data_IF_497402959739
#
_entry.id   IF_497402959739
#
_cell.length_a   1.000
_cell.length_b   1.000
_cell.length_c   1.000
_cell.angle_alpha   90.00
_cell.angle_beta   90.00
_cell.angle_gamma   90.00
#
_symmetry.space_group_name_H-M   'P 1'
#
loop_
_entity.id
_entity.type
_entity.pdbx_description
1 polymer ?
#
# COMPACT_ATOMS: atom_id res chain seq x y z
N UNK A 1 -52.79 -28.13 -26.47
CA UNK A 1 -51.71 -27.16 -26.30
C UNK A 1 -50.75 -27.39 -25.61
N UNK A 2 -49.36 -27.77 -26.47
CA UNK A 2 -48.24 -27.84 -25.51
C UNK A 2 -47.84 -26.41 -25.89
N UNK A 3 -47.46 -25.85 -25.17
CA UNK A 3 -46.30 -24.25 -25.05
C UNK A 3 -45.03 -25.13 -24.59
N UNK A 4 -44.42 -24.83 -26.13
CA UNK A 4 -43.22 -25.45 -26.17
C UNK A 4 -42.38 -24.04 -25.57
N UNK A 5 -41.71 -23.60 -24.59
CA UNK A 5 -41.14 -22.82 -23.61
C UNK A 5 -39.48 -23.21 -23.99
N UNK A 6 -39.12 -22.22 -25.10
CA UNK A 6 -37.92 -22.36 -24.69
C UNK A 6 -37.05 -21.35 -23.66
N UNK A 7 -36.54 -21.76 -22.98
CA UNK A 7 -35.67 -20.79 -21.82
C UNK A 7 -34.65 -20.17 -22.78
N UNK A 8 -34.82 -18.77 -23.06
CA UNK A 8 -33.45 -17.81 -23.66
C UNK A 8 -32.41 -17.95 -22.26
N UNK A 9 -31.45 -18.41 -23.04
CA UNK A 9 -30.28 -18.21 -22.21
C UNK A 9 -29.43 -16.73 -22.55
N UNK A 10 -29.55 -15.68 -21.38
CA UNK A 10 -28.99 -14.95 -21.23
C UNK A 10 -27.52 -15.00 -21.11
N UNK A 11 -26.93 -14.22 -21.29
CA UNK A 11 -24.99 -14.09 -21.22
C UNK A 11 -25.04 -12.70 -21.10
N UNK A 12 -23.81 -12.79 -20.14
CA UNK A 12 -23.29 -11.09 -19.46
C UNK A 12 -22.33 -11.18 -20.37
N UNK A 13 -22.42 -9.99 -21.45
CA UNK A 13 -21.55 -9.03 -22.00
C UNK A 13 -20.29 -8.41 -20.85
N UNK A 14 -19.38 -9.46 -20.96
CA UNK A 14 -18.16 -8.48 -20.14
C UNK A 14 -17.34 -7.31 -21.14
N UNK A 15 -17.49 -6.24 -20.51
CA UNK A 15 -17.05 -5.02 -21.42
C UNK A 15 -15.63 -5.60 -21.26
N UNK A 16 -14.58 -6.28 -22.01
CA UNK A 16 -13.04 -6.23 -21.88
C UNK A 16 -12.27 -4.85 -22.76
N UNK A 17 -11.73 -4.47 -22.25
CA UNK A 17 -10.79 -3.50 -22.75
C UNK A 17 -9.62 -3.78 -23.00
N UNK A 18 -9.21 -4.04 -23.98
CA UNK A 18 -7.80 -4.69 -24.76
C UNK A 18 -7.37 -3.30 -25.21
N UNK A 19 -5.71 -3.65 -24.34
CA UNK A 19 -4.68 -2.50 -24.61
C UNK A 19 -3.99 -3.18 -26.16
N UNK A 20 -3.56 -2.48 -26.65
CA UNK A 20 -2.26 -3.17 -27.39
C UNK A 20 -0.92 -2.46 -26.78
N UNK A 21 0.11 -3.31 -26.51
CA UNK A 21 1.32 -2.61 -26.17
C UNK A 21 2.13 -2.90 -26.85
N UNK A 22 3.44 -1.69 -27.72
CA UNK A 22 4.16 -1.76 -28.73
C UNK A 22 5.47 -1.68 -27.67
N UNK A 23 6.11 -2.52 -27.35
CA UNK A 23 7.72 -2.38 -26.87
C UNK A 23 8.73 -1.79 -27.71
N UNK A 24 9.31 -0.92 -27.30
CA UNK A 24 10.15 0.04 -27.85
C UNK A 24 11.00 0.80 -26.83
N UNK A 25 12.21 0.84 -27.81
CA UNK A 25 13.50 1.30 -26.90
C UNK A 25 13.45 3.09 -26.97
N UNK A 26 13.09 3.42 -25.68
CA UNK A 26 13.04 4.74 -25.60
C UNK A 26 14.36 5.71 -25.24
N UNK A 27 15.03 6.80 -25.23
CA UNK A 27 15.44 7.38 -24.04
C UNK A 27 14.72 8.60 -23.75
N UNK A 28 15.25 8.37 -21.99
CA UNK A 28 14.59 9.61 -21.26
C UNK A 28 15.76 10.61 -20.84
N UNK A 29 15.25 11.47 -21.54
CA UNK A 29 16.02 13.07 -21.34
C UNK A 29 15.58 13.61 -20.46
N UNK A 30 15.94 14.06 -18.84
CA UNK A 30 15.58 14.27 -17.83
C UNK A 30 16.59 16.03 -17.02
N UNK A 31 15.91 16.64 -16.57
CA UNK A 31 17.19 17.75 -16.19
C UNK A 31 17.31 17.16 -14.81
N UNK A 32 18.33 16.90 -14.22
CA UNK A 32 18.79 15.96 -12.93
C UNK A 32 19.16 17.20 -12.14
N UNK A 33 19.34 17.16 -10.88
CA UNK A 33 20.20 18.14 -10.30
C UNK A 33 20.64 17.37 -8.79
N UNK A 34 21.70 17.22 -8.83
CA UNK A 34 22.51 16.19 -7.79
C UNK A 34 22.49 16.82 -6.17
N UNK A 35 21.80 16.42 -5.26
CA UNK A 35 21.86 17.38 -3.88
C UNK A 35 22.74 16.21 -3.25
N UNK A 36 23.82 17.27 -2.87
CA UNK A 36 25.09 16.68 -1.57
C UNK A 36 24.82 17.07 -0.34
N UNK A 37 24.60 15.65 0.27
CA UNK A 37 24.52 15.68 1.60
C UNK A 37 26.00 16.32 2.14
N UNK A 38 25.75 17.31 3.28
CA UNK A 38 26.85 17.76 4.04
C UNK A 38 27.52 16.50 5.39
N UNK A 39 26.71 15.54 5.18
CA UNK A 39 27.88 14.44 6.45
C UNK A 39 27.88 13.43 5.27
N UNK A 40 29.11 12.62 5.42
CA UNK A 40 28.88 11.13 5.05
C UNK A 40 28.51 10.42 5.64
N UNK A 41 27.60 9.32 5.33
CA UNK A 41 27.27 8.22 6.15
C UNK A 41 25.98 6.98 5.20
N UNK A 42 25.03 6.45 5.84
CA UNK A 42 24.12 5.68 5.55
C UNK A 42 22.88 6.37 5.13
N UNK A 43 22.36 6.54 3.65
CA UNK A 43 21.86 7.26 2.98
C UNK A 43 20.39 6.43 3.14
N UNK A 44 19.00 7.19 3.57
CA UNK A 44 17.92 6.09 3.71
C UNK A 44 16.43 7.26 3.30
N UNK A 45 15.90 7.12 2.37
CA UNK A 45 15.33 7.79 1.74
C UNK A 45 13.65 8.18 1.92
N UNK A 46 13.59 9.44 2.15
CA UNK A 46 11.96 9.46 2.66
C UNK A 46 10.79 9.80 2.12
N UNK A 47 11.18 9.71 0.36
CA UNK A 47 10.20 10.12 -0.60
C UNK A 47 10.95 8.69 -1.55
N UNK A 48 9.46 8.14 -2.30
CA UNK A 48 9.34 7.27 -3.37
C UNK A 48 9.95 7.81 -4.79
N UNK A 49 10.42 6.78 -5.40
CA UNK A 49 11.01 7.04 -7.03
C UNK A 49 10.08 7.58 -7.72
N UNK A 50 10.09 8.97 -8.34
CA UNK A 50 9.63 9.63 -9.29
C UNK A 50 8.39 10.30 -8.35
N UNK A 51 8.25 10.43 -6.92
CA UNK A 51 7.36 11.36 -6.45
C UNK A 51 7.62 12.70 -6.42
N UNK A 52 6.58 13.49 -6.89
CA UNK A 52 6.83 15.26 -6.64
C UNK A 52 7.01 15.45 -5.24
N UNK A 53 8.10 16.04 -4.80
CA UNK A 53 8.45 17.30 -3.80
C UNK A 53 8.26 18.35 -4.11
N UNK A 54 8.02 19.45 -2.68
CA UNK A 54 7.43 20.35 -3.01
C UNK A 54 9.25 20.69 -2.39
N UNK A 55 9.23 22.28 -2.55
CA UNK A 55 10.53 22.74 -2.38
C UNK A 55 10.97 22.75 -0.89
N UNK A 56 11.94 22.71 -0.32
CA UNK A 56 12.41 22.46 1.50
C UNK A 56 11.90 21.45 2.03
N UNK A 57 11.09 20.60 1.24
CA UNK A 57 10.87 19.24 1.50
C UNK A 57 12.03 17.98 2.03
N UNK A 58 12.29 17.14 3.46
CA UNK A 58 13.37 16.38 3.08
C UNK A 58 12.30 15.55 2.50
N UNK A 59 14.09 15.15 1.47
CA UNK A 59 13.98 13.77 0.58
C UNK A 59 14.62 12.79 1.08
N UNK A 60 15.41 12.77 1.99
CA UNK A 60 16.49 11.96 2.67
C UNK A 60 16.95 11.78 3.82
N UNK A 61 17.63 11.15 4.78
CA UNK A 61 18.26 11.31 5.77
C UNK A 61 19.20 10.39 5.91
N UNK A 62 20.18 11.17 6.86
CA UNK A 62 22.04 10.54 6.39
C UNK A 62 21.86 10.54 7.99
N UNK A 63 22.62 8.68 8.25
CA UNK A 63 22.77 8.21 9.30
C UNK A 63 24.31 8.24 9.34
N UNK A 64 24.81 8.36 10.64
CA UNK A 64 26.77 8.44 10.27
C UNK A 64 26.84 6.75 10.75
N UNK A 65 25.67 6.17 11.46
CA UNK A 65 26.01 4.61 11.27
C UNK A 65 25.20 3.73 10.79
N UNK A 66 25.15 2.54 10.06
CA UNK A 66 24.65 1.61 9.72
C UNK A 66 23.70 1.30 10.41
N UNK A 67 23.62 1.26 12.04
CA UNK A 67 23.01 0.47 12.72
C UNK A 67 22.09 1.37 13.10
N UNK A 68 21.89 2.69 12.93
CA UNK A 68 21.29 3.56 13.21
C UNK A 68 20.07 3.95 12.14
N UNK A 69 20.86 3.51 11.03
CA UNK A 69 19.90 3.51 9.61
C UNK A 69 19.27 2.46 9.78
N UNK A 70 19.49 1.08 10.34
CA UNK A 70 18.69 -0.04 10.39
C UNK A 70 17.46 0.24 11.33
N UNK A 71 17.87 0.75 12.35
CA UNK A 71 16.90 1.39 13.46
C UNK A 71 15.94 2.31 13.22
N UNK A 72 16.18 3.02 12.18
CA UNK A 72 15.50 3.69 11.77
C UNK A 72 13.97 3.45 10.76
N UNK A 73 14.74 2.12 10.19
CA UNK A 73 13.86 1.76 8.78
C UNK A 73 12.97 0.61 9.45
N UNK A 74 13.25 -0.04 11.02
CA UNK A 74 12.58 -0.84 11.65
C UNK A 74 11.77 -0.07 12.44
N UNK A 75 12.16 1.16 12.98
CA UNK A 75 11.38 1.85 13.79
C UNK A 75 9.88 2.34 12.85
N UNK A 76 10.12 2.61 11.58
CA UNK A 76 9.31 3.19 10.34
C UNK A 76 8.42 2.07 9.82
N UNK A 77 8.96 0.72 9.93
CA UNK A 77 8.18 -0.74 9.47
C UNK A 77 7.22 -0.55 10.92
N UNK A 78 7.70 -0.63 11.85
CA UNK A 78 6.70 -1.18 12.96
C UNK A 78 5.12 0.14 13.18
N UNK A 79 6.08 1.52 13.08
CA UNK A 79 4.82 2.18 13.03
C UNK A 79 3.61 2.58 11.62
N UNK A 80 4.32 2.11 10.50
CA UNK A 80 3.59 1.33 9.11
C UNK A 80 2.44 0.25 9.85
N UNK A 81 2.87 -1.14 10.43
CA UNK A 81 2.50 -1.81 11.19
C UNK A 81 1.42 -1.48 12.35
N UNK A 82 1.83 -0.52 13.06
CA UNK A 82 0.59 0.20 14.02
C UNK A 82 -0.16 1.12 13.42
N UNK A 83 -0.18 1.75 11.86
CA UNK A 83 -1.23 2.14 11.61
C UNK A 83 -2.42 1.32 11.07
N UNK A 84 -1.77 0.02 10.30
CA UNK A 84 -2.26 -0.84 9.84
C UNK A 84 -3.18 -1.67 11.03
N UNK A 85 -2.94 -2.16 11.98
CA UNK A 85 -3.81 -2.57 12.75
C UNK A 85 -4.55 -1.49 13.93
N UNK A 86 -4.28 -0.65 13.87
CA UNK A 86 -5.05 0.71 14.22
C UNK A 86 -6.41 0.62 13.10
N UNK A 87 -6.15 0.63 11.96
CA UNK A 87 -7.22 0.53 10.83
C UNK A 87 -8.28 -0.33 10.84
N UNK A 88 -7.60 -1.55 11.28
CA UNK A 88 -8.32 -2.61 11.49
C UNK A 88 -9.17 -2.31 12.77
N UNK A 89 -9.10 -2.04 14.09
CA UNK A 89 -9.28 -1.87 15.14
C UNK A 89 -10.91 -1.28 15.24
N UNK A 90 -10.29 -0.14 14.33
CA UNK A 90 -11.72 0.68 14.03
C UNK A 90 -13.09 -0.07 13.14
N UNK A 91 -11.93 -1.25 12.75
CA UNK A 91 -13.32 -1.44 11.53
C UNK A 91 -13.91 -2.60 11.96
N UNK A 92 -12.88 -3.49 13.15
CA UNK A 92 -13.74 -5.03 13.92
C UNK A 92 -15.16 -4.21 14.68
N UNK A 93 -15.89 -3.25 14.66
CA UNK A 93 -17.24 -3.13 15.27
C UNK A 93 -17.68 -2.83 14.10
N UNK A 94 -17.94 -3.01 12.76
CA UNK A 94 -18.80 -2.79 11.82
C UNK A 94 -18.65 -4.30 11.01
N UNK A 95 -18.98 -5.18 12.09
CA UNK A 95 -19.68 -6.84 11.40
C UNK A 95 -21.16 -6.62 10.55
N UNK A 96 -20.90 -6.75 9.26
CA UNK A 96 -21.95 -6.99 8.25
C UNK A 96 -22.26 -8.69 8.07
N UNK A 97 -23.40 -8.66 8.28
CA UNK A 97 -23.71 -10.34 8.20
C UNK A 97 -23.86 -10.94 6.80
N UNK A 98 -23.47 -9.77 6.05
CA UNK A 98 -23.07 -10.15 4.52
C UNK A 98 -22.07 -9.90 3.88
N UNK A 99 -21.55 -11.28 3.49
CA UNK A 99 -20.15 -11.43 2.70
C UNK A 99 -19.94 -10.82 1.53
N UNK A 100 -21.25 -10.81 0.43
CA UNK A 100 -21.62 -10.89 -0.43
C UNK A 100 -20.87 -9.65 -1.09
N UNK A 101 -21.51 -8.25 -0.66
CA UNK A 101 -20.68 -7.15 -0.78
C UNK A 101 -19.55 -7.00 -0.60
N UNK A 102 -18.27 -7.55 -0.18
CA UNK A 102 -17.22 -7.41 0.72
C UNK A 102 -16.36 -8.46 -0.68
N UNK A 103 -16.60 -9.60 -1.22
CA UNK A 103 -16.30 -10.23 -2.03
C UNK A 103 -16.19 -9.11 -3.13
N UNK A 104 -17.51 -8.69 -3.29
CA UNK A 104 -17.50 -7.61 -4.71
C UNK A 104 -16.53 -6.54 -4.62
N UNK A 105 -16.09 -5.73 -3.52
CA UNK A 105 -15.34 -5.03 -2.87
C UNK A 105 -13.91 -5.52 -3.54
N UNK A 106 -13.97 -6.65 -2.80
CA UNK A 106 -12.34 -7.06 -3.03
C UNK A 106 -12.35 -7.43 -4.91
N UNK A 107 -12.96 -7.57 -5.68
CA UNK A 107 -12.77 -7.65 -7.17
C UNK A 107 -12.92 -6.14 -7.92
N UNK A 108 -13.84 -5.76 -7.04
CA UNK A 108 -13.52 -4.08 -8.00
C UNK A 108 -12.02 -3.57 -7.73
N UNK A 109 -11.62 -3.67 -6.49
CA UNK A 109 -10.19 -3.46 -6.01
C UNK A 109 -9.37 -4.23 -7.09
N UNK A 110 -9.00 -5.55 -7.34
CA UNK A 110 -8.58 -6.42 -8.04
C UNK A 110 -8.47 -5.72 -9.30
N UNK A 111 -9.60 -6.04 -9.90
CA UNK A 111 -10.29 -5.13 -11.34
C UNK A 111 -9.69 -3.63 -11.44
N UNK A 112 -9.52 -2.51 -10.35
CA UNK A 112 -9.17 -1.41 -10.47
C UNK A 112 -7.29 -1.11 -10.42
N UNK A 113 -6.65 -2.37 -9.93
CA UNK A 113 -5.36 -2.71 -9.87
C UNK A 113 -4.93 -2.66 -11.11
N UNK A 114 -5.57 -3.65 -11.87
CA UNK A 114 -5.00 -4.31 -12.95
C UNK A 114 -5.15 -3.72 -14.06
N UNK A 115 -6.28 -2.39 -14.17
CA UNK A 115 -6.76 -1.56 -15.83
C UNK A 115 -5.26 -0.64 -14.94
N UNK A 116 -5.02 -0.34 -13.68
CA UNK A 116 -4.24 0.74 -13.44
C UNK A 116 -2.62 0.30 -14.46
N UNK A 117 -2.18 -0.97 -13.94
CA UNK A 117 -0.85 -2.02 -14.55
C UNK A 117 -0.96 -1.68 -15.97
N UNK A 118 -2.57 -2.27 -16.50
CA UNK A 118 -2.50 -2.53 -18.01
C UNK A 118 -2.44 -0.47 -18.32
N UNK A 119 -2.64 0.60 -18.16
CA UNK A 119 -2.21 1.93 -18.52
C UNK A 119 -0.71 2.56 -17.85
N UNK A 120 -0.04 1.72 -17.07
CA UNK A 120 1.42 1.76 -16.66
C UNK A 120 1.29 2.71 -15.68
N UNK A 121 0.06 3.09 -14.61
CA UNK A 121 -0.15 4.29 -13.76
C UNK A 121 0.51 3.54 -12.63
N UNK A 122 2.23 3.94 -12.52
CA UNK A 122 3.38 3.26 -11.97
C UNK A 122 2.89 4.41 -10.52
N UNK A 123 2.41 5.35 -10.36
CA UNK A 123 2.30 6.17 -9.35
C UNK A 123 1.11 6.33 -8.26
N UNK A 124 0.25 5.04 -8.71
CA UNK A 124 -0.74 4.76 -8.14
C UNK A 124 -0.85 3.53 -7.37
N UNK A 125 0.30 2.65 -7.70
CA UNK A 125 0.26 1.16 -7.45
C UNK A 125 -0.08 1.03 -5.88
N UNK A 126 0.49 1.91 -4.67
CA UNK A 126 0.47 1.50 -3.71
C UNK A 126 -0.54 1.72 -2.94
N UNK A 127 -1.50 3.25 -3.56
CA UNK A 127 -2.95 3.00 -3.23
C UNK A 127 -4.21 2.13 -3.66
N UNK A 128 -3.75 1.22 -5.07
CA UNK A 128 -4.48 -0.18 -5.27
C UNK A 128 -3.84 -1.09 -3.98
N UNK A 129 -2.66 -1.68 -3.97
CA UNK A 129 -2.79 -2.55 -3.24
C UNK A 129 -3.21 -2.46 -2.32
N UNK A 130 -3.20 -0.89 -1.24
CA UNK A 130 -3.66 -0.47 0.17
C UNK A 130 -5.40 -0.81 -0.20
N UNK A 131 -6.28 -0.50 -1.32
CA UNK A 131 -7.49 -0.96 -1.40
C UNK A 131 -7.34 -2.19 -1.64
N UNK A 132 -7.04 -2.93 -2.34
CA UNK A 132 -7.03 -4.74 -1.79
C UNK A 132 -7.16 -5.26 -0.39
N UNK A 133 -5.99 -4.72 -0.07
CA UNK A 133 -5.42 -5.22 1.52
C UNK A 133 -6.64 -4.92 2.36
N UNK A 134 -7.29 -4.15 2.58
CA UNK A 134 -8.43 -3.36 3.09
C UNK A 134 -9.82 -4.37 2.84
N UNK A 135 -9.66 -4.04 1.14
CA UNK A 135 -11.19 -5.02 0.75
C UNK A 135 -10.74 -6.46 1.94
N UNK A 136 -9.80 -7.22 1.78
CA UNK A 136 -9.29 -8.63 1.67
C UNK A 136 -9.28 -8.50 3.78
N UNK A 137 -9.12 -7.62 4.40
CA UNK A 137 -9.08 -7.48 5.72
C UNK A 137 -10.57 -7.51 5.95
N UNK A 138 -10.99 -6.37 5.51
CA UNK A 138 -12.66 -6.39 5.80
C UNK A 138 -13.37 -7.29 5.99
N UNK A 139 -13.34 -8.32 5.03
CA UNK A 139 -13.84 -9.64 4.97
C UNK A 139 -13.30 -10.76 6.06
N UNK A 140 -12.12 -10.73 5.95
CA UNK A 140 -11.40 -11.83 7.50
C UNK A 140 -12.07 -11.13 8.51
N UNK A 141 -12.09 -10.09 9.07
CA UNK A 141 -12.79 -9.21 10.49
C UNK A 141 -14.48 -9.95 10.13
N UNK A 142 -15.11 -9.90 9.27
CA UNK A 142 -16.50 -10.39 9.00
C UNK A 142 -17.05 -11.81 9.61
N UNK A 143 -15.86 -12.39 8.91
CA UNK A 143 -15.91 -13.65 9.19
C UNK A 143 -14.90 -14.67 10.18
N UNK A 144 -14.79 -13.73 11.02
CA UNK A 144 -13.83 -13.95 12.01
C UNK A 144 -12.85 -14.41 12.27
N UNK A 145 -12.15 -14.49 10.64
CA UNK A 145 -10.65 -14.84 10.63
C UNK A 145 -9.79 -14.07 11.38
N UNK A 146 -9.55 -12.61 11.40
CA UNK A 146 -9.34 -12.23 12.38
C UNK A 146 -9.83 -12.00 13.48
N UNK A 147 -9.22 -12.57 14.89
CA UNK A 147 -9.44 -12.07 16.14
C UNK A 147 -8.30 -10.80 16.34
N UNK A 148 -9.10 -10.42 17.33
CA UNK A 148 -9.10 -8.36 17.96
C UNK A 148 -6.94 -7.74 17.75
N UNK A 149 -7.15 -6.90 17.13
CA UNK A 149 -5.90 -6.67 16.67
C UNK A 149 -4.92 -6.11 17.87
N UNK A 150 -5.79 -5.92 19.44
CA UNK A 150 -5.61 -5.33 20.51
C UNK A 150 -3.96 -5.97 20.97
N UNK A 151 -3.97 -7.15 20.95
CA UNK A 151 -2.81 -7.37 21.62
C UNK A 151 -1.64 -7.66 20.80
N UNK A 152 -1.48 -7.68 19.12
CA UNK A 152 -0.78 -7.33 18.40
C UNK A 152 -0.28 -5.65 18.40
N UNK A 153 -1.27 -4.56 18.85
CA UNK A 153 -1.04 -3.61 18.67
C UNK A 153 0.02 -2.97 20.08
N UNK A 154 -0.19 -3.89 21.23
CA UNK A 154 0.40 -3.54 22.47
C UNK A 154 2.19 -4.08 22.07
N UNK A 155 2.24 -4.91 21.77
CA UNK A 155 3.43 -5.64 21.43
C UNK A 155 4.37 -4.43 20.57
N UNK A 156 3.25 -4.18 19.28
CA UNK A 156 4.10 -3.03 18.57
C UNK A 156 4.08 -1.88 19.36
N UNK A 157 3.57 -1.35 19.96
CA UNK A 157 3.82 -0.22 20.75
C UNK A 157 5.13 -0.59 21.81
N UNK A 158 5.19 -1.33 22.28
CA UNK A 158 6.31 -1.99 23.51
C UNK A 158 7.58 -1.38 22.82
N UNK A 159 7.48 -1.98 21.50
CA UNK A 159 8.72 -2.07 20.49
C UNK A 159 9.12 -1.09 19.69
N UNK A 160 7.72 0.07 19.36
CA UNK A 160 8.30 1.47 19.28
C UNK A 160 9.02 2.25 20.23
N UNK A 161 8.33 2.06 21.41
CA UNK A 161 8.97 2.96 22.59
C UNK A 161 10.30 2.32 22.92
N UNK A 162 10.88 1.40 22.62
CA UNK A 162 12.20 0.67 22.88
C UNK A 162 13.23 1.36 21.69
N UNK A 163 12.35 1.18 20.37
CA UNK A 163 13.44 2.04 19.00
C UNK A 163 13.61 3.52 19.43
N UNK A 164 12.44 4.64 19.90
CA UNK A 164 12.38 5.34 20.32
C UNK A 164 13.39 6.11 21.23
N UNK A 165 13.39 5.07 22.54
CA UNK A 165 14.88 5.14 23.84
C UNK A 165 16.20 5.10 23.01
N UNK A 166 16.38 4.37 21.97
CA UNK A 166 17.79 4.13 21.06
C UNK A 166 18.50 5.79 20.58
N UNK A 167 17.83 6.67 21.35
CA UNK A 167 18.51 7.96 20.50
C UNK A 167 18.95 8.05 18.91
N UNK A 168 18.66 7.52 18.08
CA UNK A 168 18.87 7.54 16.52
C UNK A 168 19.03 9.03 16.29
N UNK A 169 20.57 9.42 16.50
CA UNK A 169 20.73 10.95 15.66
C UNK A 169 20.80 10.74 13.77
N UNK A 170 20.51 12.11 13.66
CA UNK A 170 20.43 11.94 11.90
C UNK A 170 20.24 13.22 11.43
N UNK A 171 20.73 13.28 10.02
CA UNK A 171 20.84 14.82 9.51
C UNK A 171 20.02 14.59 8.54
N UNK A 172 19.10 15.60 8.30
CA UNK A 172 18.15 15.60 6.89
C UNK A 172 18.83 16.44 5.54
N UNK A 173 18.55 16.24 4.57
CA UNK A 173 18.35 16.53 3.25
C UNK A 173 17.50 16.82 2.61
#
# INVERSE_FOLDING_TARGET
FKINYQPVKTQVALNKTVASTAVTDAFVVRDEYPIEASVTGTLVPLVEDGKRVASQDDVAVVFTSDDAAKAYNEMKAVKEEIEYFSSLQNKVGVQTADIIPLDERIYSACEAYSVAISKGNISSYEAYENNIRDAMTSRQLSTGTIIDPSARLGELNAKLAQLQSANIGYNTI
#
